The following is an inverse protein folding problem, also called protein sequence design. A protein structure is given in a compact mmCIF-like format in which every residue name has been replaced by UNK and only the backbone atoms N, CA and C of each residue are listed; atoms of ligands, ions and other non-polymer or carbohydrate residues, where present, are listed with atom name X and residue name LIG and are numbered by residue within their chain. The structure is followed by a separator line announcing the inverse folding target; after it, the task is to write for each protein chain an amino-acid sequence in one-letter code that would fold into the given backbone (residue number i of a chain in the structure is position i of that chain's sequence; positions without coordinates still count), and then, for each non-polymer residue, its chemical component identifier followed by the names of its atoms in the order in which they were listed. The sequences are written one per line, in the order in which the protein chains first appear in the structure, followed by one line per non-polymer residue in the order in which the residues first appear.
data_IF_426595675004
#
_entry.id   IF_426595675004
#
_cell.length_a   1.000
_cell.length_b   1.000
_cell.length_c   1.000
_cell.angle_alpha   90.00
_cell.angle_beta   90.00
_cell.angle_gamma   90.00
#
_symmetry.space_group_name_H-M   'P 1'
#
loop_
_entity.id
_entity.type
_entity.pdbx_description
1 polymer ?
#
# COMPACT_ATOMS: atom_id res chain seq x y z
N UNK A 1 -13.42 -4.67 -15.90
CA UNK A 1 -11.95 -4.81 -14.69
C UNK A 1 -12.83 -4.79 -13.72
N UNK A 2 -12.06 -5.75 -12.71
CA UNK A 2 -12.52 -6.10 -11.55
C UNK A 2 -12.05 -5.18 -10.48
N UNK A 3 -12.54 -4.29 -9.21
CA UNK A 3 -12.40 -3.53 -8.79
C UNK A 3 -12.84 -4.05 -7.16
N UNK A 4 -11.69 -4.32 -6.52
CA UNK A 4 -11.86 -4.70 -5.00
C UNK A 4 -11.32 -3.64 -3.83
N UNK A 5 -12.23 -3.30 -3.39
CA UNK A 5 -12.25 -2.35 -1.97
C UNK A 5 -11.77 -3.21 -0.70
N UNK A 6 -10.82 -2.72 -0.04
CA UNK A 6 -9.43 -3.06 0.22
C UNK A 6 -9.88 -2.28 1.53
N UNK A 7 -9.31 -3.04 2.70
CA UNK A 7 -9.06 -1.84 3.96
C UNK A 7 -7.85 -3.03 4.78
N UNK A 8 -6.32 -2.09 4.79
CA UNK A 8 -5.57 -2.58 5.02
C UNK A 8 -4.78 -2.11 6.38
N UNK A 9 -4.33 -3.02 7.21
CA UNK A 9 -3.71 -2.41 8.32
C UNK A 9 -2.33 -2.79 8.25
N UNK A 10 -1.59 -2.41 8.44
CA UNK A 10 0.54 -3.03 8.32
C UNK A 10 0.99 -1.51 8.75
N UNK A 11 2.60 -1.96 8.72
CA UNK A 11 3.18 -1.27 8.89
C UNK A 11 4.08 -1.24 7.64
N UNK A 12 4.35 0.61 7.67
CA UNK A 12 5.49 1.22 6.68
C UNK A 12 6.46 0.37 6.04
N UNK A 13 6.74 -0.12 5.38
CA UNK A 13 8.31 -0.36 5.06
C UNK A 13 8.85 0.26 4.28
N UNK A 14 8.45 1.05 3.37
CA UNK A 14 9.14 1.90 2.31
C UNK A 14 8.72 3.53 2.94
N UNK A 15 9.49 4.71 3.27
CA UNK A 15 9.10 6.23 3.45
C UNK A 15 8.25 6.38 2.35
N UNK A 16 7.02 7.12 2.64
CA UNK A 16 6.51 7.80 1.32
C UNK A 16 7.75 8.87 0.87
N UNK A 17 6.97 8.71 -0.23
CA UNK A 17 7.87 9.45 -1.89
C UNK A 17 6.50 10.28 -2.83
N UNK A 18 6.89 11.28 -2.95
CA UNK A 18 5.62 12.15 -3.84
C UNK A 18 6.67 12.52 -5.11
N UNK A 19 5.91 11.92 -6.17
CA UNK A 19 6.47 11.95 -7.71
C UNK A 19 5.40 12.91 -8.24
N UNK A 20 6.01 13.40 -9.64
CA UNK A 20 5.30 14.05 -10.27
C UNK A 20 4.65 13.24 -11.35
N UNK A 21 3.23 13.38 -11.55
CA UNK A 21 3.12 12.38 -12.66
C UNK A 21 2.95 13.10 -14.13
N UNK A 22 2.67 12.29 -15.22
CA UNK A 22 2.84 12.94 -16.57
C UNK A 22 2.16 14.03 -17.04
N UNK A 23 0.84 14.43 -16.29
CA UNK A 23 -0.08 15.81 -16.41
C UNK A 23 0.42 16.90 -14.97
N UNK A 24 1.77 16.44 -14.81
CA UNK A 24 2.24 17.15 -13.14
C UNK A 24 1.68 17.12 -11.99
N UNK A 25 0.69 16.40 -12.54
CA UNK A 25 -0.25 16.40 -11.09
C UNK A 25 0.55 15.45 -9.78
N UNK A 26 1.03 16.16 -8.51
CA UNK A 26 1.66 15.37 -8.02
C UNK A 26 1.16 13.84 -7.23
N UNK A 27 1.80 12.88 -6.97
CA UNK A 27 0.98 12.04 -6.06
C UNK A 27 2.36 10.98 -5.15
N UNK A 28 1.55 10.13 -4.27
CA UNK A 28 2.42 9.53 -3.18
C UNK A 28 2.62 7.93 -3.26
N UNK A 29 3.71 7.71 -3.25
CA UNK A 29 3.66 6.45 -3.27
C UNK A 29 4.50 5.47 -2.00
N UNK A 30 4.55 4.64 -1.41
CA UNK A 30 4.72 4.07 -0.08
C UNK A 30 4.75 2.43 -0.23
N UNK A 31 5.53 2.05 0.48
CA UNK A 31 4.89 0.20 0.78
C UNK A 31 4.80 -0.02 2.44
N UNK A 32 3.93 -1.02 2.33
CA UNK A 32 3.31 -1.57 3.11
C UNK A 32 3.34 -2.67 3.93
N UNK A 33 4.22 -3.38 4.84
CA UNK A 33 4.28 -4.88 5.63
C UNK A 33 3.08 -5.41 6.15
N UNK A 34 2.13 -6.47 5.75
CA UNK A 34 0.76 -6.85 5.95
C UNK A 34 1.15 -8.02 6.46
N UNK A 35 0.33 -8.53 7.71
CA UNK A 35 0.75 -9.84 7.78
C UNK A 35 -0.44 -10.55 8.35
N UNK A 36 0.06 -11.69 7.30
CA UNK A 36 -1.52 -12.95 7.01
C UNK A 36 -1.06 -13.85 7.38
N UNK A 37 -1.76 -14.31 8.51
CA UNK A 37 -2.41 -15.58 9.06
C UNK A 37 -2.26 -16.66 8.17
N UNK A 38 -1.05 -17.59 8.27
CA UNK A 38 -1.34 -18.67 7.36
C UNK A 38 -1.84 -19.84 7.85
N UNK A 39 -1.89 -20.97 7.17
CA UNK A 39 -2.19 -22.25 7.88
C UNK A 39 -1.09 -22.80 8.78
N UNK A 40 -1.83 -23.48 9.89
CA UNK A 40 -0.39 -24.02 10.76
C UNK A 40 0.19 -22.96 11.98
N UNK A 41 -0.51 -21.56 11.84
CA UNK A 41 -0.08 -20.58 12.74
C UNK A 41 1.46 -20.16 12.52
N UNK A 42 1.70 -20.59 10.82
CA UNK A 42 3.09 -19.78 10.39
C UNK A 42 2.48 -18.00 9.80
N UNK A 43 3.02 -17.30 10.05
CA UNK A 43 2.23 -15.34 9.73
C UNK A 43 3.62 -15.41 8.35
N UNK A 44 2.73 -15.13 7.51
CA UNK A 44 3.50 -14.41 6.14
C UNK A 44 3.67 -12.62 6.13
N UNK A 45 4.10 -12.48 5.63
CA UNK A 45 4.29 -10.93 5.17
C UNK A 45 4.37 -10.49 4.18
N UNK A 46 3.16 -10.23 3.65
CA UNK A 46 2.98 -9.78 2.54
C UNK A 46 3.50 -7.64 1.98
N UNK A 47 4.50 -7.48 0.94
CA UNK A 47 4.34 -6.12 0.68
C UNK A 47 3.36 -5.73 -0.15
N UNK A 48 2.55 -4.82 0.37
CA UNK A 48 1.73 -3.80 -0.45
C UNK A 48 2.48 -2.58 -1.14
N UNK A 49 2.42 -2.43 -2.44
CA UNK A 49 2.71 -0.93 -2.77
C UNK A 49 1.49 -0.55 -2.87
N UNK A 50 1.37 1.40 -2.62
CA UNK A 50 0.42 2.02 -2.25
C UNK A 50 0.60 3.03 -3.33
N UNK A 51 -0.42 4.14 -3.76
CA UNK A 51 -0.01 5.03 -4.40
C UNK A 51 -1.58 5.92 -4.51
N UNK A 52 -1.29 6.87 -3.68
CA UNK A 52 -2.55 8.23 -2.97
C UNK A 52 -2.35 8.73 -4.38
N UNK A 53 -3.21 10.00 -4.43
CA UNK A 53 -3.07 11.25 -5.48
C UNK A 53 -3.41 12.56 -4.39
N UNK A 54 -1.93 13.38 -4.75
CA UNK A 54 -1.70 14.28 -3.82
C UNK A 54 -0.62 14.41 -3.27
N UNK A 55 -0.02 14.94 -2.75
CA UNK A 55 0.94 15.49 -1.98
C UNK A 55 0.82 15.42 -0.38
N UNK A 56 0.77 14.19 -0.17
CA UNK A 56 0.20 13.70 1.70
C UNK A 56 1.02 12.33 2.38
N UNK A 57 2.75 12.95 1.93
CA UNK A 57 4.09 12.10 2.86
C UNK A 57 3.72 12.47 3.88
N UNK A 58 3.10 13.15 4.82
CA UNK A 58 3.40 13.56 6.03
C UNK A 58 3.14 12.11 7.19
N UNK A 59 3.49 11.63 7.94
CA UNK A 59 3.62 10.53 8.90
C UNK A 59 3.81 9.16 8.27
N UNK A 60 3.92 9.50 6.95
CA UNK A 60 4.23 8.33 6.49
C UNK A 60 6.13 7.60 6.41
N UNK A 61 6.38 7.23 7.43
CA UNK A 61 7.24 7.03 7.65
C UNK A 61 7.34 5.24 8.29
N UNK A 62 8.27 5.10 7.76
CA UNK A 62 8.77 3.88 8.25
C UNK A 62 8.86 3.06 9.56
N UNK A 63 8.22 2.16 9.79
CA UNK A 63 7.89 1.73 11.56
C UNK A 63 6.81 1.96 11.77
N UNK A 64 6.24 3.15 11.47
CA UNK A 64 4.92 3.42 11.33
C UNK A 64 3.68 2.45 11.14
N UNK A 65 2.55 2.21 12.47
CA UNK A 65 1.66 1.56 11.90
C UNK A 65 0.58 2.34 11.20
N UNK A 66 -0.13 1.83 9.94
CA UNK A 66 -0.87 2.73 9.04
C UNK A 66 -2.13 1.53 9.19
N UNK A 67 -3.40 2.29 8.50
CA UNK A 67 -4.59 1.58 8.01
C UNK A 67 -5.32 2.62 7.09
N UNK A 68 -5.23 1.88 6.06
CA UNK A 68 -5.66 2.88 4.49
C UNK A 68 -7.29 1.96 3.82
N UNK A 69 -7.97 2.43 2.87
CA UNK A 69 -8.96 2.14 2.46
C UNK A 69 -8.70 2.04 1.05
N UNK A 70 -8.83 1.81 0.13
CA UNK A 70 -8.88 1.68 -1.47
C UNK A 70 -9.17 0.91 -2.42
N UNK A 71 -8.54 0.45 -3.28
CA UNK A 71 -8.93 -0.09 -4.16
C UNK A 71 -7.59 -1.47 -4.57
N UNK A 72 -7.66 -2.17 -4.72
CA UNK A 72 -6.63 -3.34 -4.43
C UNK A 72 -6.62 -4.32 -5.81
N UNK A 73 -5.51 -4.13 -6.21
CA UNK A 73 -4.95 -4.40 -8.20
C UNK A 73 -4.10 -5.70 -7.48
N UNK A 74 -3.86 -6.54 -8.06
CA UNK A 74 -2.90 -7.31 -8.32
C UNK A 74 -2.29 -7.84 -10.20
N UNK A 75 -0.95 -7.95 -9.80
CA UNK A 75 -0.46 -8.58 -11.25
C UNK A 75 0.28 -9.78 -11.06
N UNK A 76 0.48 -10.67 -11.51
CA UNK A 76 1.06 -11.76 -11.47
C UNK A 76 2.22 -11.87 -12.79
N UNK A 77 3.73 -11.79 -12.20
CA UNK A 77 4.96 -11.40 -13.48
C UNK A 77 5.79 -12.52 -12.65
N UNK A 78 5.82 -13.82 -13.56
CA UNK A 78 7.49 -14.57 -13.46
C UNK A 78 7.34 -15.23 -11.66
N UNK A 79 6.02 -15.84 -11.70
CA UNK A 79 5.34 -16.72 -10.58
C UNK A 79 5.70 -15.23 -8.99
N UNK A 80 5.59 -14.44 -9.60
CA UNK A 80 5.22 -13.36 -8.49
C UNK A 80 4.17 -12.33 -8.54
N UNK A 81 3.45 -13.07 -7.53
CA UNK A 81 2.57 -12.01 -6.77
C UNK A 81 2.32 -10.34 -6.71
N UNK A 82 1.89 -9.79 -7.39
CA UNK A 82 2.30 -8.17 -6.66
C UNK A 82 0.86 -7.77 -6.23
N UNK A 83 1.04 -7.29 -5.14
CA UNK A 83 -0.07 -6.10 -4.94
C UNK A 83 0.10 -4.69 -4.79
N UNK A 84 -1.10 -3.97 -5.07
CA UNK A 84 -0.92 -2.42 -5.56
C UNK A 84 -2.48 -2.03 -4.91
N UNK A 85 -2.69 -1.19 -4.18
CA UNK A 85 -3.35 -0.54 -3.41
C UNK A 85 -3.59 0.69 -3.91
N UNK A 86 -4.33 1.52 -4.83
CA UNK A 86 -5.17 3.10 -4.74
C UNK A 86 -5.94 3.40 -3.90
N UNK A 87 -5.06 4.13 -3.12
CA UNK A 87 -5.59 4.58 -1.20
C UNK A 87 -6.32 5.87 -1.59
N UNK A 88 -7.52 5.78 -1.02
CA UNK A 88 -7.74 6.81 -0.92
C UNK A 88 -8.84 7.18 0.41
N UNK A 89 -8.24 6.69 1.42
CA UNK A 89 -8.14 7.18 2.61
C UNK A 89 -7.32 6.71 3.76
N UNK A 90 -6.38 7.29 4.48
CA UNK A 90 -5.51 6.95 5.37
C UNK A 90 -5.73 7.34 6.87
N UNK A 91 -5.66 6.71 7.62
CA UNK A 91 -5.46 6.90 8.69
C UNK A 91 -3.99 6.44 10.05
N UNK A 92 -3.74 6.87 9.88
CA UNK A 92 -1.96 6.64 11.51
C UNK A 92 -2.50 6.37 12.32
N UNK A 93 -2.35 5.13 12.47
CA UNK A 93 -1.90 5.05 14.29
C UNK A 93 -1.24 5.09 15.33
#
# INVERSE_FOLDING_TARGET
MIKCNVSVCGTVSKAAVVRNGKDGMPFTTYSVDVVVPAKKGINKTVIVSCIMDGDDSEGIVVGNRIELKGVLTFKKKDDNLYFNVKVSEVNLS
#
